data_IF_576151987468
#
_entry.id   IF_576151987468
#
_cell.length_a   1.000
_cell.length_b   1.000
_cell.length_c   1.000
_cell.angle_alpha   90.00
_cell.angle_beta   90.00
_cell.angle_gamma   90.00
#
_symmetry.space_group_name_H-M   'P 1'
#
loop_
_entity.id
_entity.type
_entity.pdbx_description
1 polymer ?
#
# COMPACT_ATOMS: atom_id res chain seq x y z
N UNK A 1 12.30 -14.85 -19.08
CA UNK A 1 11.03 -14.51 -18.79
C UNK A 1 10.41 -15.53 -19.04
N UNK A 2 9.09 -15.62 -18.15
CA UNK A 2 7.84 -15.82 -17.68
C UNK A 2 6.75 -15.25 -19.01
N UNK A 3 5.90 -15.91 -19.63
CA UNK A 3 4.68 -15.25 -19.51
C UNK A 3 3.28 -16.09 -18.88
N UNK A 4 2.17 -15.61 -18.57
CA UNK A 4 0.93 -16.12 -18.00
C UNK A 4 -0.03 -15.44 -18.78
N UNK A 5 -1.17 -16.10 -19.35
CA UNK A 5 -2.23 -16.19 -19.82
C UNK A 5 -3.51 -16.06 -18.99
N UNK A 6 -4.37 -14.57 -18.61
CA UNK A 6 -5.34 -14.78 -17.61
C UNK A 6 -6.63 -14.38 -18.57
N UNK A 7 -7.70 -15.07 -18.50
CA UNK A 7 -8.79 -14.99 -19.40
C UNK A 7 -9.88 -14.51 -18.46
N UNK A 8 -10.90 -13.73 -18.47
CA UNK A 8 -12.27 -13.22 -17.70
C UNK A 8 -13.29 -13.60 -18.75
N UNK A 9 -13.01 -14.57 -19.45
CA UNK A 9 -14.47 -14.29 -20.68
C UNK A 9 -14.33 -14.23 -21.86
N UNK A 10 -14.11 -12.71 -21.66
CA UNK A 10 -14.81 -11.47 -22.95
C UNK A 10 -13.07 -11.70 -23.88
N UNK A 11 -12.11 -11.82 -23.44
CA UNK A 11 -10.82 -11.83 -23.94
C UNK A 11 -9.83 -12.69 -23.28
N UNK A 12 -8.61 -12.80 -23.72
CA UNK A 12 -7.41 -12.94 -23.09
C UNK A 12 -6.03 -11.79 -23.12
N UNK A 13 -5.61 -11.90 -21.93
CA UNK A 13 -4.72 -10.97 -21.82
C UNK A 13 -2.99 -11.90 -21.40
N UNK A 14 -2.36 -11.25 -21.71
CA UNK A 14 -0.81 -12.02 -21.48
C UNK A 14 -0.10 -11.43 -20.37
N UNK A 15 0.40 -11.44 -19.48
CA UNK A 15 1.26 -10.92 -17.97
C UNK A 15 2.61 -11.83 -18.54
N UNK A 16 3.52 -10.55 -18.47
CA UNK A 16 4.89 -10.89 -19.25
C UNK A 16 5.75 -10.50 -17.77
N UNK A 17 6.67 -11.41 -17.18
CA UNK A 17 7.74 -11.42 -15.99
C UNK A 17 9.15 -11.55 -17.02
N UNK A 18 10.36 -10.37 -16.63
CA UNK A 18 11.38 -10.75 -16.96
C UNK A 18 12.38 -11.03 -15.73
N UNK A 19 11.79 -10.72 -14.30
CA UNK A 19 12.50 -11.22 -13.44
C UNK A 19 11.35 -11.61 -12.22
N UNK A 20 11.06 -12.98 -12.68
CA UNK A 20 10.48 -13.98 -11.73
C UNK A 20 11.43 -15.16 -10.90
N UNK A 21 10.55 -16.27 -10.09
CA UNK A 21 11.58 -16.80 -8.84
C UNK A 21 10.30 -17.78 -9.07
N UNK A 22 10.50 -19.18 -8.77
CA UNK A 22 10.02 -20.08 -8.44
C UNK A 22 8.93 -20.23 -7.84
N UNK A 23 8.16 -19.52 -6.59
CA UNK A 23 7.58 -19.30 -6.35
C UNK A 23 6.31 -18.79 -6.70
N UNK A 24 6.58 -17.69 -7.45
CA UNK A 24 5.55 -16.84 -8.34
C UNK A 24 5.49 -18.00 -9.54
N UNK A 25 6.01 -18.55 -10.25
CA UNK A 25 5.95 -19.70 -11.18
C UNK A 25 5.01 -20.61 -10.40
N UNK A 26 5.13 -21.33 -9.22
CA UNK A 26 3.90 -21.94 -9.09
C UNK A 26 2.58 -21.68 -8.23
N UNK A 27 2.88 -19.93 -7.88
CA UNK A 27 1.51 -19.39 -7.60
C UNK A 27 0.47 -18.88 -8.64
N UNK A 28 1.21 -18.78 -9.55
CA UNK A 28 0.41 -18.41 -11.15
C UNK A 28 -0.10 -19.83 -12.29
N UNK A 29 0.01 -20.89 -11.29
CA UNK A 29 -0.80 -22.05 -12.20
C UNK A 29 -1.45 -22.00 -12.43
N UNK A 30 -2.33 -22.99 -13.44
CA UNK A 30 -3.48 -22.91 -14.40
C UNK A 30 -4.61 -23.17 -13.47
N UNK A 31 -5.45 -22.54 -13.29
CA UNK A 31 -6.79 -22.34 -12.61
C UNK A 31 -6.69 -21.73 -11.03
N UNK A 32 -5.52 -20.82 -10.94
CA UNK A 32 -5.75 -19.72 -9.90
C UNK A 32 -6.32 -18.64 -10.84
N UNK A 33 -7.63 -18.18 -10.24
CA UNK A 33 -7.58 -16.63 -9.96
C UNK A 33 -7.14 -15.93 -9.66
N UNK A 34 -6.62 -14.59 -10.56
CA UNK A 34 -5.90 -13.46 -10.06
C UNK A 34 -6.58 -12.40 -10.17
N UNK A 35 -6.40 -11.41 -9.50
CA UNK A 35 -6.67 -9.54 -9.66
C UNK A 35 -5.06 -9.33 -10.19
N UNK A 36 -4.84 -8.65 -11.23
CA UNK A 36 -4.00 -7.59 -12.05
C UNK A 36 -4.02 -6.40 -12.37
N UNK A 37 -3.01 -5.29 -12.11
CA UNK A 37 -3.16 -4.20 -11.98
C UNK A 37 -1.77 -3.67 -12.58
N UNK A 38 -1.51 -3.37 -13.91
CA UNK A 38 -0.61 -2.97 -14.92
C UNK A 38 -1.51 -2.07 -15.91
N UNK A 39 -0.32 -1.16 -16.81
CA UNK A 39 -0.42 -0.78 -17.82
C UNK A 39 -0.84 -1.80 -19.02
N UNK A 40 -1.72 -1.90 -19.55
CA UNK A 40 -2.71 -2.86 -21.01
C UNK A 40 -1.73 -2.34 -21.76
N UNK A 41 -1.20 -2.87 -23.11
CA UNK A 41 -0.31 -2.77 -23.73
C UNK A 41 -1.01 -3.38 -25.00
N UNK A 42 -1.20 -3.21 -26.24
CA UNK A 42 -1.34 -3.77 -27.39
C UNK A 42 0.18 -4.53 -28.04
N UNK A 43 0.57 -6.00 -27.82
CA UNK A 43 1.47 -6.69 -27.89
C UNK A 43 1.32 -7.42 -29.55
N UNK A 44 2.29 -8.31 -30.13
CA UNK A 44 2.42 -8.82 -31.54
C UNK A 44 1.41 -9.53 -31.24
N UNK A 45 1.21 -10.44 -29.95
CA UNK A 45 -0.24 -11.61 -29.97
C UNK A 45 -1.49 -11.26 -29.36
N UNK A 46 -1.82 -10.01 -29.19
CA UNK A 46 -3.13 -9.48 -28.66
C UNK A 46 -2.80 -8.45 -27.33
N UNK A 47 -3.60 -8.20 -26.03
CA UNK A 47 -3.52 -7.54 -25.14
C UNK A 47 -2.30 -8.23 -24.23
N UNK A 48 -1.12 -7.19 -23.81
CA UNK A 48 -0.31 -7.92 -22.81
C UNK A 48 0.06 -6.85 -21.86
N UNK A 49 0.77 -7.24 -20.53
CA UNK A 49 0.84 -6.18 -19.03
C UNK A 49 2.51 -6.74 -19.21
N UNK A 50 3.54 -5.99 -18.36
CA UNK A 50 4.55 -5.87 -18.78
C UNK A 50 4.61 -5.50 -17.21
N UNK A 51 5.02 -6.57 -16.19
CA UNK A 51 5.20 -6.65 -14.27
C UNK A 51 4.27 -6.16 -14.17
N UNK A 52 3.01 -6.75 -14.39
CA UNK A 52 1.38 -6.38 -13.97
C UNK A 52 2.12 -6.76 -12.12
N UNK A 53 1.41 -6.09 -11.23
CA UNK A 53 1.19 -6.14 -9.74
C UNK A 53 0.09 -7.18 -10.00
N UNK A 54 0.10 -8.38 -9.02
CA UNK A 54 -0.79 -9.12 -8.90
C UNK A 54 -0.96 -9.66 -7.54
N UNK A 55 -2.43 -10.22 -7.35
CA UNK A 55 -2.72 -10.65 -6.42
C UNK A 55 -3.59 -12.27 -6.20
N UNK A 56 -3.11 -12.94 -5.75
CA UNK A 56 -3.79 -14.52 -5.94
C UNK A 56 -5.48 -14.16 -5.25
N UNK A 57 -6.36 -14.72 -5.94
CA UNK A 57 -7.74 -14.87 -5.29
C UNK A 57 -7.82 -16.23 -4.97
N UNK A 58 -8.60 -16.31 -3.96
CA UNK A 58 -8.20 -17.64 -2.80
C UNK A 58 -10.16 -18.08 -3.55
N UNK A 59 -10.27 -19.40 -3.18
CA UNK A 59 -11.20 -20.39 -3.95
C UNK A 59 -12.23 -19.93 -3.91
N UNK A 60 -13.06 -19.14 -3.13
CA UNK A 60 -14.50 -19.01 -3.00
C UNK A 60 -14.96 -17.51 -2.73
N UNK A 61 -13.84 -16.40 -2.66
CA UNK A 61 -14.48 -15.06 -2.62
C UNK A 61 -14.65 -14.20 -3.33
N UNK A 62 -15.61 -13.24 -3.41
CA UNK A 62 -16.31 -12.18 -4.62
C UNK A 62 -14.66 -11.03 -4.25
N UNK A 63 -14.00 -10.95 -5.13
CA UNK A 63 -12.64 -9.99 -5.08
C UNK A 63 -12.92 -8.91 -4.06
N UNK A 64 -12.69 -8.64 -2.37
CA UNK A 64 -12.35 -7.81 -1.69
C UNK A 64 -11.62 -6.74 -2.56
N UNK A 65 -12.34 -5.66 -2.96
CA UNK A 65 -11.73 -4.58 -3.44
C UNK A 65 -11.63 -4.18 -2.22
N UNK A 66 -9.79 -3.54 -2.09
CA UNK A 66 -9.82 -2.54 -0.82
C UNK A 66 -10.73 -1.44 -0.76
N UNK A 67 -11.41 -1.43 0.42
CA UNK A 67 -11.61 -0.54 1.21
C UNK A 67 -11.18 0.93 1.30
N UNK A 68 -9.69 1.30 0.75
CA UNK A 68 -9.14 2.77 1.06
C UNK A 68 -7.96 1.80 -0.43
N UNK A 69 -7.86 3.42 -0.87
CA UNK A 69 -6.86 3.71 -2.12
C UNK A 69 -5.69 3.35 -1.81
N UNK A 70 -5.10 2.63 -3.01
CA UNK A 70 -3.52 2.47 -2.61
C UNK A 70 -2.33 3.01 -2.67
N UNK A 71 -1.74 3.49 -1.61
CA UNK A 71 -0.96 4.52 -1.00
C UNK A 71 0.29 4.38 -2.13
N UNK A 72 1.02 5.41 -2.48
CA UNK A 72 2.31 5.49 -3.12
C UNK A 72 3.14 6.50 -2.69
N UNK A 73 4.18 5.90 -1.92
CA UNK A 73 5.43 6.39 -1.18
C UNK A 73 6.76 6.80 -2.23
N UNK A 74 7.35 7.78 -2.21
CA UNK A 74 8.49 8.32 -2.87
C UNK A 74 9.27 7.01 -2.20
N UNK A 75 9.88 6.49 -3.28
CA UNK A 75 11.09 5.29 -2.97
C UNK A 75 12.19 5.69 -3.31
N UNK A 76 13.29 5.22 -2.67
CA UNK A 76 14.63 5.24 -2.51
C UNK A 76 15.66 3.80 -3.70
N UNK A 77 16.08 3.73 -3.84
CA UNK A 77 17.20 2.63 -4.16
C UNK A 77 17.07 1.35 -3.38
N UNK A 78 16.63 0.11 -3.66
CA UNK A 78 16.43 -1.15 -2.93
C UNK A 78 15.09 -1.06 -1.87
N UNK A 79 14.60 -0.15 -1.82
CA UNK A 79 13.01 -0.07 -1.75
C UNK A 79 12.31 -0.19 -2.13
N UNK A 80 11.15 -1.60 -2.00
CA UNK A 80 10.10 -1.64 -2.71
C UNK A 80 8.95 -1.10 -2.20
N UNK A 81 8.01 -0.42 -3.42
CA UNK A 81 6.20 0.29 -2.53
C UNK A 81 6.22 -0.97 -1.71
N UNK A 82 6.27 -2.25 -1.68
CA UNK A 82 5.41 -3.49 -1.10
C UNK A 82 6.21 -3.29 0.42
N UNK A 83 7.46 -3.04 1.03
CA UNK A 83 8.04 -2.99 1.92
C UNK A 83 7.34 -1.73 2.56
N UNK A 84 7.20 -0.88 1.76
CA UNK A 84 6.97 0.63 2.91
C UNK A 84 5.92 0.47 3.51
N UNK A 85 4.42 -0.29 2.33
CA UNK A 85 3.11 -0.59 2.61
C UNK A 85 2.65 -1.24 3.84
N UNK A 86 3.76 -2.08 3.78
CA UNK A 86 3.60 -3.37 5.21
C UNK A 86 4.24 -2.68 6.28
N UNK A 87 5.40 -1.91 6.32
CA UNK A 87 5.67 -0.93 7.35
C UNK A 87 5.16 0.27 7.60
N UNK A 88 4.02 0.59 7.05
CA UNK A 88 3.34 1.69 7.29
C UNK A 88 1.67 1.20 7.59
N UNK A 89 1.82 -0.51 7.48
CA UNK A 89 0.69 -1.30 7.93
C UNK A 89 0.63 -1.29 9.59
N UNK A 90 1.96 -1.68 10.05
CA UNK A 90 2.81 -2.01 11.35
C UNK A 90 2.60 -0.67 11.95
N UNK A 91 3.02 0.73 11.77
CA UNK A 91 3.29 1.44 12.17
C UNK A 91 1.48 2.49 12.36
N UNK A 92 0.81 1.90 11.04
CA UNK A 92 -0.97 2.07 11.96
C UNK A 92 -1.64 1.06 12.93
N UNK A 93 -0.73 -0.26 12.84
CA UNK A 93 -1.39 -0.79 14.10
C UNK A 93 -0.86 -0.57 15.62
N UNK A 94 0.15 0.09 15.86
CA UNK A 94 1.33 0.70 16.94
C UNK A 94 0.31 1.91 17.16
N UNK A 95 -0.29 2.87 15.85
CA UNK A 95 -1.11 3.89 17.01
C UNK A 95 -2.12 3.30 17.39
N UNK A 96 -2.62 2.59 17.61
CA UNK A 96 -3.90 1.79 18.46
C UNK A 96 -3.63 1.33 19.92
N UNK A 97 -2.45 1.21 20.11
CA UNK A 97 -1.54 0.75 21.73
C UNK A 97 -0.98 1.73 22.03
N UNK A 98 -0.66 3.04 21.16
CA UNK A 98 0.43 3.92 21.56
C UNK A 98 0.11 4.99 21.57
N UNK A 99 -0.27 5.99 22.47
CA UNK A 99 -0.92 7.35 22.77
C UNK A 99 0.19 8.23 22.27
N UNK A 100 -0.44 8.91 21.20
CA UNK A 100 0.48 9.88 20.66
C UNK A 100 0.26 11.49 21.08
N UNK A 101 0.84 11.66 21.42
CA UNK A 101 0.79 13.50 22.42
C UNK A 101 0.79 13.96 21.09
N UNK A 102 -0.65 14.91 21.33
CA UNK A 102 -1.58 15.77 20.62
C UNK A 102 -0.42 17.12 20.31
N UNK A 103 0.38 17.40 19.06
CA UNK A 103 1.04 18.26 19.07
C UNK A 103 0.43 19.77 18.86
N UNK A 104 -1.16 19.89 18.04
CA UNK A 104 -1.61 21.21 18.67
C UNK A 104 -2.14 21.28 19.79
N UNK A 105 -2.16 22.88 20.09
CA UNK A 105 -2.87 23.44 21.61
C UNK A 105 -4.24 22.79 21.24
N UNK A 106 -4.97 22.23 22.51
CA UNK A 106 -6.31 22.48 22.75
C UNK A 106 -7.32 23.17 21.96
N UNK A 107 -7.18 24.24 21.73
CA UNK A 107 -7.55 25.62 21.38
C UNK A 107 -7.88 25.87 19.69
N UNK A 108 -6.77 25.27 19.56
CA UNK A 108 -6.30 24.84 17.74
C UNK A 108 -6.95 23.78 17.47
N UNK A 109 -7.07 22.68 18.47
CA UNK A 109 -7.51 21.24 17.91
C UNK A 109 -9.03 20.76 18.17
N UNK A 110 -10.00 22.59 18.56
CA UNK A 110 -11.39 22.17 18.33
C UNK A 110 -11.74 21.75 17.11
N UNK A 111 -13.04 21.20 17.00
CA UNK A 111 -14.01 20.72 15.88
C UNK A 111 -12.68 19.91 14.69
N UNK A 112 -11.73 19.22 14.68
CA UNK A 112 -11.16 18.92 14.27
C UNK A 112 -10.95 16.87 14.54
N UNK A 113 -10.84 16.41 13.53
CA UNK A 113 -10.26 14.93 13.70
C UNK A 113 -9.12 14.92 14.39
N UNK A 114 -8.93 13.86 15.32
CA UNK A 114 -8.38 13.52 16.31
C UNK A 114 -6.72 13.03 15.55
N UNK A 115 -5.31 13.31 16.00
CA UNK A 115 -4.19 13.24 15.18
C UNK A 115 -4.38 11.25 14.36
N UNK A 116 -4.53 10.17 15.69
CA UNK A 116 -4.52 8.89 15.30
C UNK A 116 -5.25 9.13 13.91
N UNK A 117 -6.49 9.19 13.82
CA UNK A 117 -7.45 9.15 12.33
C UNK A 117 -7.38 10.13 11.38
N UNK A 118 -6.28 11.06 11.76
CA UNK A 118 -5.72 11.81 10.66
C UNK A 118 -4.73 11.24 9.88
N UNK A 119 -3.86 10.88 10.70
CA UNK A 119 -2.61 9.98 9.86
C UNK A 119 -3.21 8.40 9.66
N UNK A 120 -4.30 7.45 9.92
CA UNK A 120 -5.15 6.17 9.35
C UNK A 120 -5.85 7.19 7.76
N UNK A 121 -6.39 8.38 7.69
CA UNK A 121 -7.16 8.57 6.66
C UNK A 121 -6.20 9.54 5.55
N UNK A 122 -5.12 9.64 5.99
CA UNK A 122 -3.88 10.24 5.23
C UNK A 122 -3.09 8.88 4.78
N UNK A 123 -2.76 8.05 4.92
CA UNK A 123 -2.32 6.46 4.90
C UNK A 123 -3.62 5.90 4.15
N UNK A 124 -4.72 5.12 4.75
CA UNK A 124 -5.53 4.57 4.12
C UNK A 124 -6.73 5.36 4.13
N UNK A 125 -6.67 6.15 2.70
CA UNK A 125 -7.88 6.96 2.33
C UNK A 125 -8.94 6.43 1.72
N UNK A 126 -10.36 6.63 2.20
CA UNK A 126 -11.24 5.70 1.66
C UNK A 126 -11.50 5.72 0.13
N UNK A 127 -12.40 5.64 -0.46
CA UNK A 127 -12.35 5.56 -1.70
C UNK A 127 -13.49 6.82 -2.05
N UNK A 128 -14.30 7.22 -1.29
CA UNK A 128 -15.03 7.96 -1.21
C UNK A 128 -14.51 9.65 -0.97
N UNK A 129 -12.96 9.72 -1.02
CA UNK A 129 -12.90 10.83 -0.60
C UNK A 129 -12.15 11.54 -1.42
N UNK A 130 -12.36 12.85 -1.79
CA UNK A 130 -12.25 13.61 -3.04
C UNK A 130 -10.81 14.50 -2.34
N UNK A 131 -10.42 14.85 -3.27
CA UNK A 131 -9.10 15.36 -3.32
C UNK A 131 -9.51 16.76 -2.80
N UNK A 132 -10.81 17.82 -2.72
CA UNK A 132 -10.81 18.95 -2.15
C UNK A 132 -11.08 18.33 -0.26
N UNK A 133 -11.39 17.23 -0.07
CA UNK A 133 -11.54 17.20 1.55
C UNK A 133 -10.41 17.09 2.20
N UNK A 134 -8.91 17.15 1.13
CA UNK A 134 -7.56 17.59 1.25
C UNK A 134 -7.17 19.11 1.34
N UNK A 135 -8.18 19.83 1.20
CA UNK A 135 -7.59 21.16 0.87
C UNK A 135 -7.39 22.12 2.18
N UNK A 136 -6.31 22.89 2.81
CA UNK A 136 -5.75 23.48 3.67
C UNK A 136 -7.25 23.84 4.66
N UNK A 137 -8.15 24.40 3.95
CA UNK A 137 -9.20 25.19 4.81
C UNK A 137 -9.68 24.20 5.71
N UNK A 138 -10.11 23.04 5.86
CA UNK A 138 -10.97 22.48 6.38
C UNK A 138 -10.21 20.54 6.93
N UNK A 139 -8.32 20.96 6.85
CA UNK A 139 -8.26 19.57 7.52
C UNK A 139 -6.70 19.60 7.96
N UNK A 140 -6.45 19.00 9.30
CA UNK A 140 -5.21 18.67 9.99
C UNK A 140 -3.88 18.54 8.67
N UNK A 141 -4.38 17.74 7.62
CA UNK A 141 -3.60 16.94 6.77
C UNK A 141 -2.29 17.60 5.94
N UNK A 142 -2.73 19.45 5.84
CA UNK A 142 -1.95 19.97 5.07
C UNK A 142 -1.22 21.05 5.44
N UNK A 143 -1.15 20.80 6.95
CA UNK A 143 -0.02 21.72 7.95
C UNK A 143 1.84 21.46 7.82
N UNK A 144 2.38 22.52 7.24
CA UNK A 144 3.60 22.14 6.53
C UNK A 144 4.53 21.47 7.80
N UNK A 145 3.71 21.36 8.97
CA UNK A 145 4.07 20.37 10.18
C UNK A 145 4.42 19.18 10.15
N UNK A 146 3.09 18.54 9.21
CA UNK A 146 2.81 17.19 9.19
C UNK A 146 3.55 16.72 8.07
N UNK A 147 3.80 17.39 7.06
CA UNK A 147 4.92 16.64 6.06
C UNK A 147 6.05 16.39 7.06
N UNK A 148 6.86 17.35 7.79
CA UNK A 148 8.02 16.96 8.54
C UNK A 148 7.75 15.89 9.51
N UNK A 149 6.62 15.88 10.34
CA UNK A 149 5.86 14.42 11.22
C UNK A 149 6.16 13.36 10.26
N UNK A 150 5.63 13.25 9.28
CA UNK A 150 5.19 11.97 7.95
C UNK A 150 6.71 11.24 7.86
N UNK A 151 7.68 12.01 7.78
CA UNK A 151 8.80 11.30 7.75
C UNK A 151 9.63 11.23 9.12
N UNK A 152 9.07 11.81 9.75
CA UNK A 152 9.60 11.36 11.72
C UNK A 152 9.11 10.21 11.90
N UNK A 153 7.60 9.57 11.40
CA UNK A 153 7.08 8.70 11.94
C UNK A 153 7.66 7.59 11.49
N UNK A 154 7.44 7.86 9.63
CA UNK A 154 8.64 6.49 8.90
C UNK A 154 9.94 6.54 9.57
N UNK A 155 10.79 7.38 9.85
CA UNK A 155 12.05 6.76 10.92
C UNK A 155 11.77 6.33 12.05
N UNK A 156 11.03 6.87 13.02
CA UNK A 156 10.32 6.15 14.42
C UNK A 156 10.14 5.03 14.11
N UNK A 157 9.48 4.68 13.30
CA UNK A 157 8.48 2.71 12.92
C UNK A 157 9.50 2.45 12.41
N UNK A 158 10.92 2.64 11.91
CA UNK A 158 12.49 2.37 10.69
C UNK A 158 12.92 1.81 11.79
N UNK A 159 13.36 2.68 13.00
CA UNK A 159 13.90 2.40 14.28
C UNK A 159 13.63 1.12 15.04
N UNK A 160 11.75 1.34 15.03
CA UNK A 160 10.75 0.39 16.18
C UNK A 160 11.21 -1.07 15.33
N UNK A 161 11.37 -1.16 14.20
CA UNK A 161 11.22 -2.38 13.18
C UNK A 161 13.22 -2.89 13.49
N UNK A 162 13.82 -2.32 13.08
CA UNK A 162 14.96 -2.29 13.46
C UNK A 162 15.49 -3.09 14.98
N UNK A 163 14.87 -2.62 16.15
CA UNK A 163 14.99 -2.77 17.39
C UNK A 163 14.04 -4.01 17.64
N UNK A 164 12.53 -4.47 17.49
CA UNK A 164 12.09 -5.87 16.73
C UNK A 164 12.90 -6.77 15.84
N UNK A 165 14.08 -6.29 14.73
CA UNK A 165 14.78 -7.65 13.99
C UNK A 165 15.89 -8.11 15.14
N UNK A 166 16.05 -6.98 16.06
CA UNK A 166 17.72 -7.39 16.66
C UNK A 166 17.24 -8.29 17.82
N UNK A 167 16.17 -8.83 17.83
CA UNK A 167 16.11 -10.07 19.21
C UNK A 167 15.27 -11.43 18.08
N UNK A 168 16.35 -11.99 17.77
CA UNK A 168 16.26 -13.96 17.56
C UNK A 168 17.28 -14.19 16.63
N UNK A 169 18.49 -14.56 17.39
CA UNK A 169 19.97 -15.23 16.68
C UNK A 169 20.11 -16.16 18.17
N UNK A 170 19.70 -17.12 18.18
CA UNK A 170 20.25 -18.42 18.65
C UNK A 170 19.35 -19.70 18.26
N UNK A 171 20.38 -20.53 17.73
CA UNK A 171 20.46 -21.77 16.64
C UNK A 171 19.77 -22.05 15.96
#
# INVERSE_FOLDING_TARGET
>A
MMTCQISDGSGILTMRFFNFNAAMKNSLATGRRVLAYGEAKRGKYGAEMIHPEYRLQGDLSTPELQETLTPVYPTTEGVKQATLRKLTDQALELLDTCAIAELLPPELAQGMMSLPEALRTLHRPPPTLQLADLEPANTRLNDGLFLKSYWRTILVCWRFAQARSAITLSR
#
